data_IF_515702059632
#
_entry.id   IF_515702059632
#
_cell.length_a   1.000
_cell.length_b   1.000
_cell.length_c   1.000
_cell.angle_alpha   90.00
_cell.angle_beta   90.00
_cell.angle_gamma   90.00
#
_symmetry.space_group_name_H-M   'P 1'
#
loop_
_entity.id
_entity.type
_entity.pdbx_description
1 polymer ?
#
# COMPACT_ATOMS: atom_id res chain seq x y z
N UNK A 1 -8.94 4.96 -4.65
CA UNK A 1 -9.83 4.17 -3.68
C UNK A 1 -10.88 4.96 -2.33
N UNK A 2 -9.48 4.78 -1.31
CA UNK A 2 -9.52 6.13 -0.24
C UNK A 2 -10.85 7.04 -0.53
N UNK A 3 -10.54 8.68 -1.34
CA UNK A 3 -10.41 9.30 -2.19
C UNK A 3 -12.18 9.19 -2.70
N UNK A 4 -12.67 8.27 -3.11
CA UNK A 4 -13.80 7.68 -3.69
C UNK A 4 -14.97 7.75 -2.17
N UNK A 5 -14.18 7.38 -0.77
CA UNK A 5 -15.26 7.82 -0.06
C UNK A 5 -16.25 6.56 -0.39
N UNK A 6 -17.63 6.90 0.46
CA UNK A 6 -18.80 5.91 0.27
C UNK A 6 -18.88 5.14 -1.04
N UNK A 7 -18.57 6.12 -2.09
CA UNK A 7 -18.49 5.64 -3.66
C UNK A 7 -17.85 4.30 -4.39
N UNK A 8 -16.77 3.89 -3.20
CA UNK A 8 -15.69 2.77 -3.22
C UNK A 8 -16.31 1.62 -3.11
N UNK A 9 -16.26 0.86 -3.97
CA UNK A 9 -16.64 -0.76 -3.55
C UNK A 9 -15.84 -1.35 -2.62
N UNK A 10 -14.57 -1.03 -2.16
CA UNK A 10 -13.76 -1.19 -1.19
C UNK A 10 -13.85 -0.34 0.09
N UNK A 11 -14.61 0.56 -0.01
CA UNK A 11 -15.06 1.66 1.54
C UNK A 11 -15.14 0.83 2.70
N UNK A 12 -16.13 -0.64 2.91
CA UNK A 12 -16.06 -1.38 3.67
C UNK A 12 -14.86 -1.79 3.99
N UNK A 13 -14.23 -2.32 3.51
CA UNK A 13 -12.39 -2.76 3.90
C UNK A 13 -11.68 -1.80 4.33
N UNK A 14 -11.48 -0.43 3.30
CA UNK A 14 -10.68 0.67 3.85
C UNK A 14 -11.61 1.20 5.04
N UNK A 15 -12.40 1.30 5.52
CA UNK A 15 -12.77 1.72 7.02
C UNK A 15 -12.56 0.83 7.78
N UNK A 16 -12.14 -0.58 7.93
CA UNK A 16 -11.64 -1.50 9.04
C UNK A 16 -9.51 -1.34 9.25
N UNK A 17 -9.38 -0.89 8.06
CA UNK A 17 -7.71 -0.90 8.04
C UNK A 17 -7.02 0.11 9.03
N UNK A 18 -6.35 -0.44 9.86
CA UNK A 18 -5.71 0.13 11.11
C UNK A 18 -5.26 1.97 10.85
N UNK A 19 -4.99 2.16 11.73
CA UNK A 19 -4.19 3.34 11.62
C UNK A 19 -2.81 2.93 11.41
N UNK A 20 -1.68 3.84 10.67
CA UNK A 20 -0.66 3.40 10.01
C UNK A 20 0.34 4.76 11.15
N UNK A 21 0.36 5.21 11.72
CA UNK A 21 1.01 6.16 12.73
C UNK A 21 2.29 5.69 13.50
N UNK A 22 1.77 4.39 13.64
CA UNK A 22 3.40 3.09 14.01
C UNK A 22 4.15 3.06 13.35
N UNK A 23 3.84 2.69 11.94
CA UNK A 23 4.55 2.69 10.61
C UNK A 23 6.05 3.99 10.41
N UNK A 24 7.21 3.28 10.60
CA UNK A 24 8.65 4.35 10.34
C UNK A 24 8.58 5.54 9.60
N UNK A 25 7.77 5.12 8.14
CA UNK A 25 7.31 6.30 7.26
C UNK A 25 6.80 7.43 7.99
N UNK A 26 6.26 7.13 8.87
CA UNK A 26 4.80 8.16 9.38
C UNK A 26 5.44 8.95 10.76
N UNK A 27 6.54 8.53 11.36
CA UNK A 27 7.29 9.10 12.49
C UNK A 27 7.51 10.18 11.92
N UNK A 28 7.16 10.87 13.41
CA UNK A 28 8.68 12.55 13.48
C UNK A 28 9.71 12.66 13.56
N UNK A 29 10.56 13.28 13.54
CA UNK A 29 11.62 13.28 13.72
C UNK A 29 12.93 12.76 14.99
N UNK A 30 11.47 12.73 16.39
CA UNK A 30 11.93 12.13 17.64
C UNK A 30 12.49 10.85 17.51
N UNK A 31 11.31 9.96 17.21
CA UNK A 31 11.11 8.58 16.92
C UNK A 31 12.01 8.03 15.50
N UNK A 32 12.83 8.71 14.74
CA UNK A 32 13.48 8.43 13.92
C UNK A 32 15.06 8.59 14.44
N UNK A 33 15.31 9.84 15.54
CA UNK A 33 16.22 9.79 16.18
C UNK A 33 16.76 8.26 16.61
N UNK A 34 15.44 7.35 17.14
CA UNK A 34 15.84 5.93 17.87
C UNK A 34 16.66 5.06 16.87
N UNK A 35 16.30 4.99 15.76
CA UNK A 35 17.78 4.38 14.62
C UNK A 35 18.70 4.83 14.79
N UNK A 36 19.03 5.99 15.62
CA UNK A 36 20.76 6.47 15.16
C UNK A 36 21.44 5.33 15.01
N UNK A 37 22.45 4.72 14.29
CA UNK A 37 23.52 3.60 14.71
C UNK A 37 23.03 2.72 13.82
N UNK A 38 21.78 2.55 13.04
CA UNK A 38 21.44 1.23 13.22
C UNK A 38 21.24 1.12 11.37
N UNK A 39 21.27 0.59 10.85
CA UNK A 39 21.21 0.32 8.81
C UNK A 39 19.99 0.51 8.39
N UNK A 40 18.91 0.33 9.71
CA UNK A 40 17.46 0.89 9.11
C UNK A 40 17.04 2.17 9.33
N UNK A 41 18.64 3.56 9.88
CA UNK A 41 18.21 4.56 9.41
C UNK A 41 18.19 4.75 7.93
N UNK A 42 18.89 4.65 7.19
CA UNK A 42 19.39 4.54 6.09
C UNK A 42 18.39 3.77 4.79
N UNK A 43 17.82 3.27 5.39
CA UNK A 43 16.66 2.43 4.84
C UNK A 43 15.73 3.12 4.93
N UNK A 44 15.01 3.41 6.10
CA UNK A 44 13.86 5.00 6.42
C UNK A 44 14.32 6.38 5.49
N UNK A 45 15.40 6.10 5.16
CA UNK A 45 15.97 7.67 4.44
C UNK A 45 15.44 7.57 3.57
N UNK A 46 15.85 6.47 2.68
CA UNK A 46 15.46 6.02 0.94
C UNK A 46 14.19 5.88 0.94
N UNK A 47 13.96 5.21 1.87
CA UNK A 47 12.21 5.33 1.33
C UNK A 47 11.36 6.49 1.45
N UNK A 48 11.62 7.76 2.55
CA UNK A 48 11.19 8.86 2.45
C UNK A 48 11.71 9.53 1.44
N UNK A 49 13.03 9.44 0.95
CA UNK A 49 13.17 9.72 -0.45
C UNK A 49 12.02 9.31 -1.47
N UNK A 50 12.10 8.22 -1.74
CA UNK A 50 11.26 7.77 -2.21
C UNK A 50 10.33 8.21 -2.82
N UNK A 51 9.43 8.32 -1.25
CA UNK A 51 8.09 9.33 -1.32
C UNK A 51 8.18 10.50 -1.76
N UNK A 52 9.01 11.29 -1.62
CA UNK A 52 9.22 12.50 -2.10
C UNK A 52 9.15 12.65 -3.86
N UNK A 53 9.68 12.19 -4.33
CA UNK A 53 10.36 11.66 -5.97
C UNK A 53 8.96 11.16 -6.01
N UNK A 54 8.03 10.18 -5.82
CA UNK A 54 6.93 9.71 -6.30
C UNK A 54 5.93 10.84 -6.38
N UNK A 55 5.59 11.46 -4.88
CA UNK A 55 4.60 12.74 -5.00
C UNK A 55 5.10 13.77 -5.78
N UNK A 56 6.53 14.22 -6.24
CA UNK A 56 6.62 15.28 -7.27
C UNK A 56 6.01 14.42 -8.68
N UNK A 57 6.33 13.33 -8.75
CA UNK A 57 6.22 13.01 -10.21
C UNK A 57 4.41 12.48 -10.62
N UNK A 58 4.21 12.26 -9.38
CA UNK A 58 2.23 12.12 -9.71
C UNK A 58 1.84 13.83 -9.65
N UNK A 59 2.46 14.62 -9.12
CA UNK A 59 1.81 16.01 -9.05
C UNK A 59 2.18 16.61 -10.41
N UNK A 60 3.23 15.96 -11.00
CA UNK A 60 3.62 16.74 -12.31
C UNK A 60 3.18 16.26 -13.31
N UNK A 61 2.01 15.32 -12.99
CA UNK A 61 1.46 14.28 -14.34
C UNK A 61 0.59 14.35 -13.81
N UNK A 62 -0.48 15.31 -13.20
CA UNK A 62 -1.72 15.73 -13.11
C UNK A 62 -2.70 14.94 -12.25
N UNK A 63 -2.33 14.16 -11.45
CA UNK A 63 -2.96 12.99 -10.61
C UNK A 63 -4.09 14.24 -9.99
N UNK A 64 -3.38 15.35 -9.07
CA UNK A 64 -4.38 16.30 -8.53
C UNK A 64 -5.30 16.91 -9.85
N UNK A 65 -5.47 16.76 -11.16
CA UNK A 65 -6.38 17.38 -11.95
C UNK A 65 -7.75 16.24 -12.21
N UNK A 66 -6.92 15.01 -12.06
CA UNK A 66 -8.33 13.94 -12.07
C UNK A 66 -9.54 14.29 -11.79
N UNK A 67 -10.52 13.57 -12.42
CA UNK A 67 -11.70 13.77 -11.62
C UNK A 67 -12.46 13.60 -10.25
N UNK A 68 -11.78 12.50 -9.79
CA UNK A 68 -11.81 11.71 -8.53
C UNK A 68 -11.10 12.57 -7.28
N UNK A 69 -9.73 13.19 -7.61
CA UNK A 69 -8.82 14.40 -6.78
C UNK A 69 -9.65 15.85 -6.93
N UNK A 70 -10.29 16.05 -7.95
CA UNK A 70 -11.23 17.56 -7.65
C UNK A 70 -12.70 17.19 -6.37
N UNK A 71 -13.44 15.98 -6.89
CA UNK A 71 -14.44 15.60 -6.14
C UNK A 71 -13.45 15.60 -4.84
N UNK A 72 -12.43 15.09 -4.75
CA UNK A 72 -12.17 15.48 -3.06
C UNK A 72 -12.07 16.35 -2.40
N UNK A 73 -11.17 17.16 -3.54
CA UNK A 73 -10.82 18.81 -3.23
C UNK A 73 -12.02 19.30 -2.82
N UNK A 74 -13.34 19.36 -3.94
CA UNK A 74 -14.67 20.15 -3.47
C UNK A 74 -15.18 19.99 -2.25
N UNK A 75 -15.02 18.64 -1.63
CA UNK A 75 -15.42 17.83 -0.55
C UNK A 75 -14.46 18.13 0.80
N UNK A 76 -13.19 18.29 0.44
CA UNK A 76 -12.77 18.35 1.77
C UNK A 76 -11.46 19.02 1.84
N UNK A 77 -11.62 20.40 0.90
CA UNK A 77 -10.48 21.25 0.41
C UNK A 77 -8.99 20.67 0.37
N UNK A 78 -9.15 19.43 0.47
CA UNK A 78 -7.71 18.51 0.53
C UNK A 78 -7.20 17.91 -1.01
N UNK A 79 -6.02 18.25 -1.64
CA UNK A 79 -5.27 17.71 -2.66
C UNK A 79 -5.45 16.14 -2.37
N UNK A 80 -5.29 15.38 -3.50
CA UNK A 80 -5.52 14.02 -3.27
C UNK A 80 -4.21 13.37 -3.06
N UNK A 81 -3.08 13.89 -3.87
CA UNK A 81 -1.76 13.61 -4.10
C UNK A 81 -1.03 14.56 -2.65
N UNK A 82 -0.62 14.34 -2.02
CA UNK A 82 0.32 15.04 -1.08
C UNK A 82 1.39 14.04 -0.32
N UNK A 83 2.23 14.41 0.30
CA UNK A 83 3.31 13.88 0.74
C UNK A 83 2.88 12.68 1.46
N UNK A 84 1.96 13.26 2.92
CA UNK A 84 1.23 12.51 3.60
C UNK A 84 0.30 11.19 2.92
N UNK A 85 -0.62 11.84 2.00
CA UNK A 85 -0.80 10.77 1.39
C UNK A 85 -0.35 9.39 0.35
N UNK A 86 0.27 9.69 -0.14
CA UNK A 86 1.66 9.06 -0.76
C UNK A 86 2.35 8.24 0.67
N UNK A 87 2.64 9.15 1.43
CA UNK A 87 3.27 8.08 2.53
C UNK A 87 2.31 7.12 2.99
N UNK A 88 1.01 7.31 3.23
CA UNK A 88 0.27 6.40 3.76
C UNK A 88 -0.05 5.12 3.06
N UNK A 89 -0.04 5.56 1.88
CA UNK A 89 -0.19 4.20 1.05
C UNK A 89 1.02 3.81 1.19
N UNK A 90 1.80 4.00 1.07
CA UNK A 90 2.90 3.26 0.91
C UNK A 90 3.35 2.21 2.60
N UNK A 91 3.19 3.19 3.53
CA UNK A 91 3.04 2.84 4.22
C UNK A 91 1.91 1.15 4.64
N UNK A 92 0.57 1.54 3.93
CA UNK A 92 -0.23 0.44 3.74
C UNK A 92 0.43 -0.93 3.40
N UNK A 93 0.83 -0.35 1.88
CA UNK A 93 1.44 -1.77 0.83
C UNK A 93 2.66 -1.96 1.47
N UNK A 94 3.20 -1.40 1.95
CA UNK A 94 4.40 -1.80 2.58
C UNK A 94 4.20 -3.31 3.79
N UNK A 95 3.08 -2.86 4.75
CA UNK A 95 2.56 -3.45 6.04
C UNK A 95 0.98 -4.84 5.56
N UNK A 96 0.97 -4.65 4.14
CA UNK A 96 -0.10 -5.63 4.55
C UNK A 96 -0.38 -5.58 2.76
N UNK A 97 0.57 -5.85 1.66
CA UNK A 97 0.39 -6.20 0.87
C UNK A 97 0.79 -7.95 0.36
N UNK A 98 0.34 -8.59 -0.15
CA UNK A 98 0.70 -9.81 -0.38
C UNK A 98 1.17 -9.75 -1.71
N UNK A 99 2.26 -10.65 -2.15
CA UNK A 99 2.34 -11.02 -3.22
C UNK A 99 1.99 -12.22 -3.74
N UNK A 100 1.00 -11.73 -4.86
CA UNK A 100 0.07 -13.27 -5.35
C UNK A 100 0.81 -13.79 -7.19
N UNK A 101 0.98 -14.94 -7.22
CA UNK A 101 1.14 -15.47 -8.46
C UNK A 101 -0.11 -15.49 -9.14
N UNK A 102 -0.23 -14.85 -10.25
CA UNK A 102 -2.06 -15.23 -11.13
C UNK A 102 -1.56 -16.03 -12.16
N UNK A 103 -2.50 -17.13 -11.84
CA UNK A 103 -2.30 -18.14 -12.65
C UNK A 103 -3.19 -17.42 -13.84
N UNK A 104 -2.65 -17.87 -15.26
CA UNK A 104 -3.42 -17.51 -16.25
C UNK A 104 -4.39 -18.41 -16.52
N UNK A 105 -5.79 -18.17 -16.85
CA UNK A 105 -7.24 -18.35 -17.01
C UNK A 105 -7.04 -20.42 -17.75
N UNK A 106 -6.11 -20.50 -18.51
CA UNK A 106 -6.29 -21.39 -19.18
C UNK A 106 -5.62 -22.97 -18.32
N UNK A 107 -5.55 -22.43 -17.10
CA UNK A 107 -4.66 -23.77 -16.39
C UNK A 107 -5.74 -24.88 -15.45
N UNK A 108 -7.14 -24.02 -15.40
CA UNK A 108 -7.42 -24.50 -14.18
C UNK A 108 -8.78 -25.55 -14.72
N UNK A 109 -8.90 -26.07 -16.10
CA UNK A 109 -9.55 -27.26 -16.43
C UNK A 109 -9.26 -28.56 -16.05
N UNK A 110 -8.94 -29.19 -15.03
CA UNK A 110 -8.92 -31.03 -14.77
C UNK A 110 -7.79 -31.18 -13.81
N UNK A 111 -6.97 -30.86 -13.90
CA UNK A 111 -5.82 -31.27 -13.18
C UNK A 111 -5.79 -30.95 -11.34
N UNK A 112 -5.51 -31.69 -10.62
CA UNK A 112 -5.68 -31.23 -9.02
C UNK A 112 -4.39 -31.59 -8.69
N UNK A 113 -3.65 -32.46 -9.25
CA UNK A 113 -2.09 -32.19 -9.12
C UNK A 113 -0.95 -30.79 -9.04
N UNK A 114 -2.21 -29.92 -9.06
CA UNK A 114 -1.69 -28.35 -9.02
C UNK A 114 -1.86 -28.34 -7.67
N UNK A 115 -2.35 -28.53 -6.93
CA UNK A 115 -2.66 -28.69 -5.22
C UNK A 115 -1.34 -28.75 -4.60
N UNK A 116 -0.17 -27.65 -4.71
CA UNK A 116 0.68 -28.14 -3.77
C UNK A 116 2.63 -27.99 -4.71
N UNK A 117 2.71 -27.87 -5.60
CA UNK A 117 3.62 -27.11 -6.63
C UNK A 117 4.03 -26.05 -6.47
N UNK A 118 4.70 -25.51 -5.90
CA UNK A 118 5.50 -23.96 -5.43
C UNK A 118 6.43 -23.24 -7.22
N UNK A 119 5.75 -24.05 -8.14
CA UNK A 119 5.88 -23.27 -9.54
C UNK A 119 4.94 -21.85 -9.54
N UNK A 120 5.79 -21.15 -9.71
CA UNK A 120 5.08 -19.64 -10.64
C UNK A 120 4.52 -20.24 -11.52
N UNK A 121 3.16 -19.83 -12.01
CA UNK A 121 2.61 -19.76 -13.46
C UNK A 121 2.12 -18.50 -13.90
N UNK A 122 2.57 -17.25 -13.22
CA UNK A 122 2.33 -16.21 -13.70
C UNK A 122 2.91 -14.61 -13.48
N UNK A 123 2.71 -13.53 -13.63
CA UNK A 123 3.01 -12.23 -13.23
C UNK A 123 2.86 -12.30 -11.76
N UNK A 124 3.79 -12.27 -11.18
CA UNK A 124 3.77 -11.61 -9.84
C UNK A 124 2.85 -10.30 -9.33
N UNK A 125 2.08 -10.30 -8.73
CA UNK A 125 0.74 -9.09 -8.41
C UNK A 125 0.93 -9.05 -7.04
N UNK A 126 1.29 -7.47 -6.68
CA UNK A 126 1.03 -6.97 -5.29
C UNK A 126 -0.46 -6.74 -5.39
N UNK A 127 -1.07 -7.11 -4.13
CA UNK A 127 -2.83 -7.08 -3.68
C UNK A 127 -2.88 -7.21 -2.41
N UNK A 128 -3.98 -6.10 -1.91
CA UNK A 128 -4.50 -6.44 -0.78
C UNK A 128 -5.62 -7.40 -0.55
N UNK A 129 -5.24 -7.96 0.38
CA UNK A 129 -6.41 -9.14 0.48
C UNK A 129 -7.31 -9.16 1.73
N UNK A 130 -8.40 -8.51 1.61
CA UNK A 130 -9.19 -8.32 2.71
C UNK A 130 -9.25 -9.51 3.57
N UNK A 131 -9.62 -9.56 4.84
CA UNK A 131 -9.66 -10.31 6.03
C UNK A 131 -8.35 -11.21 6.30
N UNK A 132 -7.55 -11.33 5.11
CA UNK A 132 -5.99 -12.50 4.96
C UNK A 132 -5.11 -10.93 5.73
N UNK A 133 -4.84 -9.93 5.49
CA UNK A 133 -4.27 -8.77 5.92
C UNK A 133 -4.60 -8.28 7.21
N UNK A 134 -5.60 -8.65 7.77
CA UNK A 134 -5.85 -8.66 9.13
C UNK A 134 -5.18 -9.71 10.03
N UNK A 135 -4.58 -10.78 9.96
CA UNK A 135 -4.04 -11.81 10.86
C UNK A 135 -2.79 -11.31 11.11
N UNK A 136 -2.45 -11.16 12.39
CA UNK A 136 -1.03 -11.14 12.87
C UNK A 136 -0.23 -11.95 12.25
N UNK A 137 1.09 -11.66 12.11
CA UNK A 137 2.29 -12.39 12.36
C UNK A 137 2.66 -13.24 13.75
N UNK A 138 2.60 -14.25 13.65
CA UNK A 138 3.58 -15.25 14.69
C UNK A 138 4.70 -15.92 14.10
N UNK A 139 5.58 -15.99 14.77
CA UNK A 139 7.11 -16.59 14.26
C UNK A 139 6.84 -17.92 14.52
N UNK A 140 5.63 -18.40 15.64
CA UNK A 140 4.77 -19.75 16.10
C UNK A 140 4.61 -20.65 15.47
N UNK A 141 3.27 -19.77 14.47
CA UNK A 141 2.81 -20.16 13.64
C UNK A 141 2.76 -21.32 12.51
#
# INVERSE_FOLDING_TARGET
ERARGADSYWAPYLAVLPDQASHPLLWGSERVAWLAGSPMAATLQSRRAQIEEDTEALVLVGANDLPVARTLKARTGEDLVTPHSVAWAAATLLSRAFSLDMADDEAVEGDMSFFGTWQPHGPDVLALVPWADMLAHSSEA
#
